data_IF_342928780902
#
_entry.id   IF_342928780902
#
_cell.length_a   1.000
_cell.length_b   1.000
_cell.length_c   1.000
_cell.angle_alpha   90.00
_cell.angle_beta   90.00
_cell.angle_gamma   90.00
#
_symmetry.space_group_name_H-M   'P 1'
#
loop_
_entity.id
_entity.type
_entity.pdbx_description
1 polymer ?
2 non-polymer ?
3 water ?
#
# COMPACT_ATOMS: atom_id res chain seq x y z
N UNK A 1 -8.63 19.06 -6.90
CA UNK A 1 -9.24 17.78 -7.30
C UNK A 1 -10.32 17.28 -6.32
N UNK A 2 -11.58 17.66 -6.54
CA UNK A 2 -12.62 17.43 -5.54
C UNK A 2 -13.11 16.00 -5.47
N UNK A 3 -13.16 15.28 -6.60
CA UNK A 3 -13.54 13.88 -6.62
C UNK A 3 -12.92 13.21 -7.84
N UNK A 4 -12.98 11.88 -7.86
CA UNK A 4 -12.44 11.08 -8.96
C UNK A 4 -13.46 10.02 -9.36
N UNK A 5 -13.32 9.50 -10.59
CA UNK A 5 -14.23 8.50 -11.10
C UNK A 5 -13.78 7.07 -10.87
N UNK A 6 -12.52 6.89 -10.50
CA UNK A 6 -11.97 5.55 -10.30
C UNK A 6 -10.75 5.60 -9.40
N UNK A 7 -10.47 4.45 -8.79
CA UNK A 7 -9.44 4.37 -7.76
C UNK A 7 -8.51 3.21 -8.02
N UNK A 8 -7.21 3.48 -7.92
CA UNK A 8 -6.14 2.50 -8.07
C UNK A 8 -5.51 2.26 -6.72
N UNK A 9 -5.60 1.02 -6.21
CA UNK A 9 -5.07 0.65 -4.90
C UNK A 9 -3.65 0.10 -5.03
N UNK A 10 -2.74 0.64 -4.25
CA UNK A 10 -1.36 0.16 -4.28
C UNK A 10 -0.98 -0.39 -2.91
N UNK A 11 -0.91 -1.72 -2.81
CA UNK A 11 -0.42 -2.39 -1.62
C UNK A 11 1.10 -2.47 -1.69
N UNK A 12 1.76 -1.90 -0.69
CA UNK A 12 3.20 -1.99 -0.56
C UNK A 12 3.47 -2.77 0.72
N UNK A 13 3.96 -4.00 0.56
CA UNK A 13 3.95 -5.00 1.62
C UNK A 13 5.37 -5.30 2.08
N UNK A 14 5.64 -5.04 3.36
CA UNK A 14 6.93 -5.34 3.99
C UNK A 14 7.07 -6.84 4.13
N UNK A 15 8.02 -7.44 3.42
CA UNK A 15 8.34 -8.85 3.62
C UNK A 15 9.77 -9.02 4.13
N UNK A 16 10.23 -8.06 4.94
CA UNK A 16 11.58 -8.14 5.50
C UNK A 16 11.63 -9.17 6.62
N UNK A 17 12.83 -9.36 7.18
CA UNK A 17 13.04 -10.35 8.22
C UNK A 17 12.34 -10.02 9.51
N UNK A 18 12.12 -8.74 9.78
CA UNK A 18 11.52 -8.38 11.06
C UNK A 18 10.02 -8.65 11.13
N UNK A 19 9.35 -8.94 10.01
CA UNK A 19 7.91 -9.20 10.02
C UNK A 19 7.60 -10.69 9.82
N UNK A 20 8.57 -11.58 10.06
CA UNK A 20 8.41 -12.99 9.73
C UNK A 20 7.17 -13.62 10.37
N UNK A 21 7.01 -13.47 11.69
CA UNK A 21 5.87 -14.06 12.37
C UNK A 21 4.56 -13.31 12.11
N UNK A 22 4.57 -12.28 11.28
CA UNK A 22 3.40 -11.45 11.08
C UNK A 22 2.95 -11.38 9.63
N UNK A 23 3.56 -12.17 8.74
CA UNK A 23 3.17 -12.13 7.35
C UNK A 23 1.71 -12.52 7.15
N UNK A 24 1.20 -13.43 7.98
CA UNK A 24 -0.20 -13.83 7.84
C UNK A 24 -1.14 -12.68 8.12
N UNK A 25 -0.82 -11.83 9.10
CA UNK A 25 -1.63 -10.64 9.33
C UNK A 25 -1.61 -9.72 8.12
N UNK A 26 -0.43 -9.54 7.53
CA UNK A 26 -0.31 -8.68 6.35
C UNK A 26 -1.08 -9.27 5.18
N UNK A 27 -0.92 -10.56 4.94
CA UNK A 27 -1.68 -11.21 3.89
C UNK A 27 -3.17 -11.03 4.10
N UNK A 28 -3.65 -11.22 5.33
CA UNK A 28 -5.10 -11.27 5.50
C UNK A 28 -5.74 -9.91 5.35
N UNK A 29 -5.08 -8.86 5.81
CA UNK A 29 -5.56 -7.51 5.50
C UNK A 29 -5.70 -7.34 3.99
N UNK A 30 -4.64 -7.61 3.25
CA UNK A 30 -4.66 -7.44 1.79
C UNK A 30 -5.76 -8.27 1.17
N UNK A 31 -5.93 -9.51 1.64
CA UNK A 31 -6.93 -10.38 1.05
C UNK A 31 -8.34 -9.88 1.34
N UNK A 32 -8.59 -9.31 2.54
CA UNK A 32 -9.93 -8.81 2.84
C UNK A 32 -10.24 -7.56 2.02
N UNK A 33 -9.27 -6.66 1.85
CA UNK A 33 -9.54 -5.45 1.09
C UNK A 33 -9.59 -5.73 -0.40
N UNK A 34 -8.76 -6.64 -0.89
CA UNK A 34 -8.75 -6.96 -2.31
C UNK A 34 -10.11 -7.47 -2.79
N UNK A 35 -10.93 -8.00 -1.89
CA UNK A 35 -12.21 -8.57 -2.28
C UNK A 35 -13.35 -7.57 -2.23
N UNK A 36 -13.16 -6.41 -1.61
CA UNK A 36 -14.26 -5.46 -1.48
C UNK A 36 -14.58 -4.83 -2.84
N UNK A 37 -15.74 -4.19 -2.92
CA UNK A 37 -16.16 -3.58 -4.18
C UNK A 37 -15.48 -2.22 -4.40
N UNK A 38 -15.67 -1.29 -3.44
CA UNK A 38 -14.97 -0.01 -3.39
C UNK A 38 -15.44 0.92 -4.50
N UNK A 39 -15.22 0.55 -5.76
CA UNK A 39 -15.63 1.42 -6.86
C UNK A 39 -15.94 0.59 -8.09
N UNK A 40 -16.82 1.08 -8.97
CA UNK A 40 -17.01 0.41 -10.27
C UNK A 40 -15.75 0.42 -11.13
N UNK A 41 -14.82 1.33 -10.89
CA UNK A 41 -13.56 1.34 -11.62
C UNK A 41 -12.44 1.14 -10.61
N UNK A 42 -12.31 -0.09 -10.13
CA UNK A 42 -11.30 -0.44 -9.16
C UNK A 42 -10.20 -1.24 -9.84
N UNK A 43 -8.96 -0.78 -9.68
CA UNK A 43 -7.78 -1.53 -10.06
C UNK A 43 -6.88 -1.59 -8.85
N UNK A 44 -6.04 -2.62 -8.77
CA UNK A 44 -5.11 -2.71 -7.65
C UNK A 44 -3.78 -3.30 -8.11
N UNK A 45 -2.74 -3.08 -7.33
CA UNK A 45 -1.42 -3.65 -7.59
C UNK A 45 -0.82 -4.16 -6.30
N UNK A 46 -0.02 -5.22 -6.40
CA UNK A 46 0.62 -5.84 -5.23
C UNK A 46 2.11 -5.63 -5.34
N UNK A 47 2.68 -4.87 -4.41
CA UNK A 47 4.11 -4.59 -4.38
C UNK A 47 4.69 -5.16 -3.08
N UNK A 48 5.78 -5.92 -3.19
CA UNK A 48 6.48 -6.46 -2.03
C UNK A 48 7.90 -5.92 -1.99
N UNK A 49 8.40 -5.69 -0.77
CA UNK A 49 9.78 -5.24 -0.62
C UNK A 49 10.45 -5.91 0.56
N UNK A 50 11.73 -6.21 0.35
CA UNK A 50 12.67 -6.50 1.42
C UNK A 50 14.04 -5.96 1.00
N UNK A 51 14.89 -6.81 0.44
CA UNK A 51 16.19 -6.32 -0.02
C UNK A 51 16.06 -5.44 -1.26
N UNK A 52 15.02 -5.65 -2.07
CA UNK A 52 14.66 -4.75 -3.15
C UNK A 52 13.14 -4.61 -3.13
N UNK A 53 12.60 -3.73 -3.99
CA UNK A 53 11.17 -3.54 -4.13
C UNK A 53 10.67 -4.03 -5.47
N UNK A 54 9.70 -4.94 -5.45
CA UNK A 54 9.27 -5.65 -6.64
C UNK A 54 7.77 -5.52 -6.82
N UNK A 55 7.33 -5.20 -8.03
CA UNK A 55 5.91 -5.21 -8.39
C UNK A 55 5.52 -6.66 -8.64
N UNK A 56 4.82 -7.28 -7.68
CA UNK A 56 4.47 -8.68 -7.84
C UNK A 56 3.26 -8.86 -8.75
N UNK A 57 2.36 -7.89 -8.78
CA UNK A 57 1.24 -7.89 -9.71
C UNK A 57 1.00 -6.45 -10.15
N UNK A 58 1.21 -6.19 -11.44
CA UNK A 58 0.94 -4.87 -12.02
C UNK A 58 -0.54 -4.51 -11.88
N UNK A 59 -0.81 -3.20 -11.81
CA UNK A 59 -2.18 -2.68 -11.67
C UNK A 59 -3.11 -3.44 -12.59
N UNK A 60 -4.27 -3.84 -12.06
CA UNK A 60 -5.21 -4.63 -12.84
C UNK A 60 -6.60 -4.58 -12.20
N UNK A 61 -7.63 -4.67 -13.04
CA UNK A 61 -8.98 -4.83 -12.51
C UNK A 61 -9.49 -6.26 -12.67
N UNK A 62 -8.64 -7.19 -13.11
CA UNK A 62 -9.09 -8.54 -13.45
C UNK A 62 -8.99 -9.47 -12.25
N UNK A 63 -10.13 -10.03 -11.86
CA UNK A 63 -10.25 -10.81 -10.63
C UNK A 63 -9.37 -12.05 -10.66
N UNK A 64 -9.24 -12.70 -11.83
CA UNK A 64 -8.37 -13.87 -11.88
C UNK A 64 -6.92 -13.50 -11.62
N UNK A 65 -6.44 -12.39 -12.19
CA UNK A 65 -5.07 -11.97 -11.91
C UNK A 65 -4.91 -11.64 -10.43
N UNK A 66 -5.86 -10.92 -9.85
CA UNK A 66 -5.84 -10.64 -8.42
C UNK A 66 -5.80 -11.95 -7.62
N UNK A 67 -6.63 -12.92 -8.01
CA UNK A 67 -6.63 -14.22 -7.33
C UNK A 67 -5.26 -14.87 -7.38
N UNK A 68 -4.63 -14.89 -8.55
CA UNK A 68 -3.30 -15.48 -8.67
C UNK A 68 -2.29 -14.69 -7.85
N UNK A 69 -2.43 -13.36 -7.85
CA UNK A 69 -1.54 -12.53 -7.04
C UNK A 69 -1.66 -12.81 -5.56
N UNK A 70 -2.88 -13.04 -5.08
CA UNK A 70 -3.04 -13.46 -3.70
C UNK A 70 -2.41 -14.81 -3.44
N UNK A 71 -2.32 -15.67 -4.47
CA UNK A 71 -1.68 -16.98 -4.29
C UNK A 71 -0.17 -16.84 -4.17
N UNK A 72 0.41 -15.92 -4.93
CA UNK A 72 1.84 -15.68 -4.76
C UNK A 72 2.12 -15.01 -3.42
N UNK A 73 1.16 -14.24 -2.89
CA UNK A 73 1.39 -13.64 -1.58
C UNK A 73 1.34 -14.69 -0.48
N UNK A 74 0.57 -15.77 -0.67
CA UNK A 74 0.53 -16.83 0.33
C UNK A 74 1.86 -17.57 0.41
N UNK A 75 2.67 -17.51 -0.65
CA UNK A 75 3.95 -18.21 -0.72
C UNK A 75 5.08 -17.43 -0.07
N UNK A 76 4.86 -16.18 0.31
CA UNK A 76 5.96 -15.33 0.72
C UNK A 76 6.58 -15.84 2.02
N UNK A 77 7.92 -15.85 2.06
CA UNK A 77 8.72 -16.18 3.24
C UNK A 77 9.52 -14.95 3.65
N UNK A 78 9.14 -14.23 4.71
CA UNK A 78 9.81 -12.98 5.02
C UNK A 78 11.26 -13.17 5.37
N UNK A 79 12.08 -12.21 4.94
CA UNK A 79 13.50 -12.22 5.24
C UNK A 79 14.15 -11.07 4.51
N UNK A 80 15.38 -10.72 4.97
CA UNK A 80 16.15 -9.67 4.33
C UNK A 80 15.96 -8.29 4.93
N UNK A 81 16.65 -7.32 4.32
CA UNK A 81 16.60 -5.92 4.73
C UNK A 81 15.23 -5.32 4.42
N UNK A 82 15.04 -4.04 4.75
CA UNK A 82 13.73 -3.40 4.69
C UNK A 82 13.75 -2.15 3.79
N UNK A 83 13.82 -2.36 2.47
CA UNK A 83 14.00 -1.28 1.50
C UNK A 83 12.67 -0.66 1.07
N UNK A 84 11.94 -0.09 2.05
CA UNK A 84 10.58 0.36 1.76
C UNK A 84 10.54 1.45 0.69
N UNK A 85 11.64 2.20 0.52
CA UNK A 85 11.66 3.28 -0.48
C UNK A 85 11.50 2.76 -1.90
N UNK A 86 11.99 1.54 -2.17
CA UNK A 86 11.81 0.95 -3.50
C UNK A 86 10.37 0.51 -3.70
N UNK A 87 9.73 -0.01 -2.64
CA UNK A 87 8.30 -0.27 -2.70
C UNK A 87 7.53 0.92 -3.20
N UNK A 88 7.77 2.09 -2.60
CA UNK A 88 7.12 3.31 -3.08
C UNK A 88 7.56 3.66 -4.50
N UNK A 89 8.84 3.45 -4.84
CA UNK A 89 9.27 3.68 -6.21
C UNK A 89 8.44 2.84 -7.19
N UNK A 90 8.14 1.59 -6.83
CA UNK A 90 7.33 0.74 -7.71
C UNK A 90 5.92 1.29 -7.89
N UNK A 91 5.32 1.83 -6.83
CA UNK A 91 3.98 2.39 -6.98
C UNK A 91 4.02 3.71 -7.75
N UNK A 92 4.99 4.58 -7.46
CA UNK A 92 5.10 5.86 -8.15
C UNK A 92 5.32 5.68 -9.65
N UNK A 93 6.06 4.65 -10.04
CA UNK A 93 6.25 4.42 -11.47
C UNK A 93 4.93 4.08 -12.16
N UNK A 94 4.15 3.21 -11.53
CA UNK A 94 2.85 2.85 -12.12
C UNK A 94 1.91 4.04 -12.12
N UNK A 95 1.95 4.84 -11.05
CA UNK A 95 1.08 6.01 -10.97
C UNK A 95 1.39 6.99 -12.11
N UNK A 96 2.66 7.36 -12.27
CA UNK A 96 3.00 8.35 -13.29
C UNK A 96 2.66 7.84 -14.68
N UNK A 97 2.88 6.55 -14.92
CA UNK A 97 2.52 5.96 -16.20
C UNK A 97 1.01 6.08 -16.47
N UNK A 98 0.18 5.82 -15.46
CA UNK A 98 -1.27 5.84 -15.68
C UNK A 98 -1.77 7.25 -15.97
N UNK A 99 -1.33 8.24 -15.18
CA UNK A 99 -1.70 9.62 -15.50
C UNK A 99 -1.11 10.07 -16.82
N UNK A 100 0.00 9.45 -17.26
CA UNK A 100 0.59 9.84 -18.54
C UNK A 100 -0.27 9.37 -19.70
N UNK A 101 -0.87 8.20 -19.58
CA UNK A 101 -1.96 7.83 -20.48
C UNK A 101 -3.21 8.62 -20.10
N UNK A 102 -4.21 8.56 -20.96
CA UNK A 102 -5.45 9.28 -20.70
C UNK A 102 -6.24 8.74 -19.53
N UNK A 103 -5.57 8.50 -18.39
CA UNK A 103 -6.21 7.92 -17.22
C UNK A 103 -6.15 8.92 -16.08
N UNK A 104 -7.33 9.36 -15.63
CA UNK A 104 -7.49 10.17 -14.44
C UNK A 104 -8.14 9.28 -13.39
N UNK A 105 -7.34 8.76 -12.48
CA UNK A 105 -7.84 7.97 -11.39
C UNK A 105 -7.19 8.48 -10.11
N UNK A 106 -7.89 8.27 -9.00
CA UNK A 106 -7.24 8.48 -7.71
C UNK A 106 -6.26 7.35 -7.43
N UNK A 107 -5.18 7.69 -6.72
CA UNK A 107 -4.18 6.72 -6.32
C UNK A 107 -4.18 6.59 -4.80
N UNK A 108 -4.35 5.37 -4.32
CA UNK A 108 -4.35 5.06 -2.89
C UNK A 108 -3.27 4.02 -2.66
N UNK A 109 -2.29 4.38 -1.83
CA UNK A 109 -1.22 3.49 -1.41
C UNK A 109 -1.55 2.99 -0.02
N UNK A 110 -1.43 1.67 0.19
CA UNK A 110 -1.57 1.06 1.51
C UNK A 110 -0.28 0.33 1.82
N UNK A 111 0.50 0.90 2.72
CA UNK A 111 1.80 0.38 3.10
C UNK A 111 1.67 -0.35 4.42
N UNK A 112 1.94 -1.66 4.41
CA UNK A 112 1.89 -2.48 5.62
C UNK A 112 3.31 -2.82 6.09
N UNK A 113 3.63 -2.45 7.33
CA UNK A 113 5.00 -2.61 7.80
C UNK A 113 5.04 -2.47 9.33
N UNK A 114 6.12 -2.99 9.92
CA UNK A 114 6.40 -2.85 11.35
C UNK A 114 7.04 -1.51 11.70
N UNK A 115 7.39 -0.72 10.69
CA UNK A 115 8.05 0.55 10.89
C UNK A 115 9.48 0.46 11.39
N UNK A 116 10.09 -0.73 11.35
CA UNK A 116 11.41 -0.91 11.94
C UNK A 116 12.45 -0.62 10.86
N UNK A 117 12.79 0.66 10.73
CA UNK A 117 13.67 1.16 9.67
C UNK A 117 14.85 1.88 10.27
N UNK A 118 16.06 1.56 9.82
CA UNK A 118 17.21 2.41 10.14
C UNK A 118 16.95 3.82 9.59
N UNK A 119 17.72 4.79 10.09
CA UNK A 119 17.40 6.19 9.78
C UNK A 119 17.52 6.48 8.30
N UNK A 120 18.58 5.98 7.66
CA UNK A 120 18.75 6.15 6.22
C UNK A 120 17.58 5.56 5.43
N UNK A 121 17.14 4.36 5.80
CA UNK A 121 16.05 3.75 5.06
C UNK A 121 14.74 4.48 5.30
N UNK A 122 14.55 5.00 6.51
CA UNK A 122 13.38 5.83 6.77
C UNK A 122 13.47 7.15 5.99
N UNK A 123 14.66 7.75 5.97
CA UNK A 123 14.87 9.02 5.28
C UNK A 123 14.40 8.96 3.83
N UNK A 124 14.66 7.85 3.15
CA UNK A 124 14.34 7.77 1.73
C UNK A 124 12.93 7.25 1.49
N UNK A 125 12.38 6.47 2.43
CA UNK A 125 10.94 6.16 2.38
C UNK A 125 10.12 7.43 2.49
N UNK A 126 10.44 8.28 3.46
CA UNK A 126 9.69 9.54 3.59
C UNK A 126 9.74 10.34 2.30
N UNK A 127 10.93 10.46 1.70
CA UNK A 127 11.10 11.21 0.46
C UNK A 127 10.27 10.60 -0.69
N UNK A 128 10.28 9.27 -0.81
CA UNK A 128 9.57 8.64 -1.91
C UNK A 128 8.05 8.66 -1.69
N UNK A 129 7.61 8.60 -0.44
CA UNK A 129 6.19 8.76 -0.14
C UNK A 129 5.73 10.19 -0.41
N UNK A 130 6.60 11.18 -0.12
CA UNK A 130 6.30 12.55 -0.52
C UNK A 130 6.29 12.69 -2.04
N UNK A 131 7.12 11.90 -2.73
CA UNK A 131 7.09 11.88 -4.18
C UNK A 131 5.75 11.36 -4.70
N UNK A 132 5.21 10.31 -4.07
CA UNK A 132 3.88 9.81 -4.43
C UNK A 132 2.80 10.85 -4.21
N UNK A 133 2.91 11.62 -3.12
CA UNK A 133 1.86 12.59 -2.82
C UNK A 133 1.85 13.72 -3.85
N UNK A 134 3.02 14.07 -4.41
CA UNK A 134 3.03 15.04 -5.51
C UNK A 134 2.40 14.45 -6.75
N UNK A 135 2.54 13.14 -6.95
CA UNK A 135 1.82 12.42 -7.98
C UNK A 135 0.32 12.33 -7.69
N UNK A 136 -0.13 12.86 -6.56
CA UNK A 136 -1.54 12.88 -6.23
C UNK A 136 -2.02 11.73 -5.36
N UNK A 137 -1.12 10.86 -4.92
CA UNK A 137 -1.52 9.70 -4.13
C UNK A 137 -1.88 10.09 -2.70
N UNK A 138 -2.84 9.37 -2.14
CA UNK A 138 -3.14 9.39 -0.72
C UNK A 138 -2.49 8.15 -0.10
N UNK A 139 -1.76 8.34 0.99
CA UNK A 139 -0.95 7.26 1.56
C UNK A 139 -1.51 6.90 2.93
N UNK A 140 -1.82 5.63 3.12
CA UNK A 140 -2.12 5.08 4.44
C UNK A 140 -1.00 4.14 4.87
N UNK A 141 -0.72 4.13 6.18
CA UNK A 141 0.21 3.16 6.76
C UNK A 141 -0.56 2.26 7.72
N UNK A 142 -0.50 0.95 7.50
CA UNK A 142 -1.16 -0.03 8.34
C UNK A 142 -0.09 -0.74 9.17
N UNK A 143 -0.04 -0.43 10.45
CA UNK A 143 1.10 -0.82 11.28
C UNK A 143 1.01 -2.23 11.79
N UNK A 144 2.15 -2.92 11.77
CA UNK A 144 2.27 -4.30 12.24
C UNK A 144 3.07 -4.30 13.52
N UNK A 145 2.78 -5.28 14.38
CA UNK A 145 3.58 -5.47 15.60
C UNK A 145 3.40 -4.28 16.53
N UNK A 146 4.44 -3.93 17.27
CA UNK A 146 4.43 -2.78 18.16
C UNK A 146 4.97 -1.56 17.43
N UNK A 147 4.31 -1.23 16.33
CA UNK A 147 4.83 -0.26 15.39
C UNK A 147 4.97 1.13 16.01
N UNK A 148 6.01 1.83 15.58
CA UNK A 148 6.22 3.23 15.93
C UNK A 148 5.26 4.10 15.12
N UNK A 149 4.26 4.68 15.78
CA UNK A 149 3.25 5.45 15.06
C UNK A 149 3.75 6.85 14.71
N UNK A 150 4.76 7.35 15.41
CA UNK A 150 5.35 8.65 15.08
C UNK A 150 6.07 8.59 13.74
N UNK A 151 6.81 7.52 13.48
CA UNK A 151 7.41 7.35 12.16
C UNK A 151 6.33 7.17 11.07
N UNK A 152 5.36 6.27 11.31
CA UNK A 152 4.37 5.98 10.26
C UNK A 152 3.58 7.23 9.85
N UNK A 153 3.32 8.13 10.81
CA UNK A 153 2.62 9.39 10.51
C UNK A 153 3.38 10.25 9.50
N UNK A 154 4.69 10.05 9.36
CA UNK A 154 5.44 10.80 8.37
C UNK A 154 5.39 10.12 7.02
N UNK A 155 5.23 8.80 7.01
CA UNK A 155 5.05 8.08 5.75
C UNK A 155 3.63 8.26 5.23
N UNK A 156 2.64 8.04 6.09
CA UNK A 156 1.25 8.31 5.76
C UNK A 156 1.03 9.82 5.68
N UNK A 157 -0.12 10.20 5.13
CA UNK A 157 -0.45 11.62 5.01
C UNK A 157 -0.55 12.31 6.37
N UNK A 158 -0.98 11.58 7.38
CA UNK A 158 -1.18 12.13 8.72
C UNK A 158 -1.31 10.98 9.72
N UNK A 159 -1.42 11.36 11.00
CA UNK A 159 -1.77 10.38 12.02
C UNK A 159 -3.13 9.75 11.75
N UNK A 160 -4.02 10.50 11.07
CA UNK A 160 -5.33 9.97 10.70
C UNK A 160 -5.21 8.76 9.79
N UNK A 161 -4.09 8.61 9.09
CA UNK A 161 -3.94 7.61 8.06
C UNK A 161 -3.13 6.40 8.53
N UNK A 162 -2.88 6.32 9.83
CA UNK A 162 -2.15 5.20 10.40
C UNK A 162 -3.14 4.34 11.16
N UNK A 163 -3.25 3.07 10.77
CA UNK A 163 -4.12 2.12 11.46
C UNK A 163 -3.37 0.87 11.86
N UNK A 164 -3.66 0.31 13.04
CA UNK A 164 -3.11 -1.00 13.39
C UNK A 164 -3.69 -2.11 12.54
N UNK A 165 -2.83 -3.03 12.12
CA UNK A 165 -3.26 -4.17 11.31
C UNK A 165 -4.11 -5.13 12.12
N UNK A 166 -4.04 -5.06 13.44
CA UNK A 166 -4.72 -6.02 14.31
C UNK A 166 -6.22 -5.75 14.40
N UNK A 167 -6.63 -4.50 14.23
CA UNK A 167 -8.04 -4.14 14.18
C UNK A 167 -8.42 -3.55 12.82
N UNK A 168 -7.80 -4.06 11.75
CA UNK A 168 -7.82 -3.40 10.45
C UNK A 168 -9.10 -3.57 9.66
N UNK A 169 -9.96 -4.49 10.08
CA UNK A 169 -11.31 -4.54 9.55
C UNK A 169 -12.02 -3.22 9.81
N UNK A 170 -11.83 -2.66 11.00
CA UNK A 170 -12.26 -1.28 11.24
C UNK A 170 -11.50 -0.30 10.36
N UNK A 171 -10.23 -0.60 10.05
CA UNK A 171 -9.44 0.32 9.23
C UNK A 171 -9.86 0.26 7.77
N UNK A 172 -10.15 -0.95 7.27
CA UNK A 172 -10.72 -1.09 5.94
C UNK A 172 -11.92 -0.17 5.77
N UNK A 173 -12.87 -0.26 6.71
CA UNK A 173 -14.05 0.59 6.65
C UNK A 173 -13.68 2.06 6.64
N UNK A 174 -12.67 2.43 7.43
CA UNK A 174 -12.24 3.83 7.47
C UNK A 174 -11.58 4.27 6.19
N UNK A 175 -10.77 3.39 5.59
CA UNK A 175 -10.13 3.69 4.32
C UNK A 175 -11.16 3.81 3.22
N UNK A 176 -12.12 2.89 3.21
CA UNK A 176 -13.14 2.88 2.18
C UNK A 176 -14.05 4.09 2.28
N UNK A 177 -14.28 4.57 3.50
CA UNK A 177 -15.09 5.77 3.66
C UNK A 177 -14.42 6.96 2.98
N UNK A 178 -13.10 7.08 3.10
CA UNK A 178 -12.42 8.21 2.46
C UNK A 178 -12.51 8.11 0.95
N UNK A 179 -12.37 6.90 0.40
CA UNK A 179 -12.62 6.71 -1.02
C UNK A 179 -14.01 7.22 -1.40
N UNK A 180 -15.03 6.83 -0.63
CA UNK A 180 -16.39 7.20 -0.99
C UNK A 180 -16.58 8.72 -0.97
N UNK A 181 -16.00 9.40 0.02
CA UNK A 181 -16.08 10.86 0.10
C UNK A 181 -15.54 11.53 -1.15
N UNK A 182 -14.49 10.95 -1.73
CA UNK A 182 -13.84 11.47 -2.93
C UNK A 182 -14.37 10.84 -4.22
N UNK A 183 -15.49 10.11 -4.16
CA UNK A 183 -15.99 9.38 -5.33
C UNK A 183 -17.01 10.25 -6.06
N UNK A 184 -16.70 10.61 -7.30
CA UNK A 184 -17.66 11.39 -8.08
C UNK A 184 -18.92 10.56 -8.23
X LIG B 1 10.80 -4.19 8.69
#
# INVERSE_FOLDING_TARGET
>A
PACYGGFDLYFILDKSGSVLHHWNEIYYFVEQLAHRFISPQLRMSFIVFSTRGTTLMKLTEDREQIRQGLEELQKVLPGGDTYMHEGFERASEQIYYENSQGYRTASVIIALTDGELHEDLFFYSEREANRSRDLGAIVYAVGVKDFNETQLARIADSKDHVFPVNDGFQALQGIIHSILKKSC
>B hetero
1 NA NA
#
